data_IF_427364150194
#
_entry.id   IF_427364150194
#
_cell.length_a   1.000
_cell.length_b   1.000
_cell.length_c   1.000
_cell.angle_alpha   90.00
_cell.angle_beta   90.00
_cell.angle_gamma   90.00
#
_symmetry.space_group_name_H-M   'P 1'
#
loop_
_entity.id
_entity.type
_entity.pdbx_description
1 polymer ?
#
# COMPACT_ATOMS: atom_id res chain seq x y z
N UNK A 1 -2.81 0.23 5.83
CA UNK A 1 -2.29 -0.55 6.92
C UNK A 1 -3.35 -0.80 7.93
N UNK A 2 -3.83 -1.83 7.91
CA UNK A 2 -5.12 -1.90 9.78
C UNK A 2 -4.10 -1.41 10.92
N UNK A 3 -3.49 -2.12 11.23
CA UNK A 3 -3.01 -1.83 12.57
C UNK A 3 -2.57 -0.73 12.68
N UNK A 4 -1.63 0.30 11.64
CA UNK A 4 -1.46 1.80 11.84
C UNK A 4 -2.41 2.72 11.99
N UNK A 5 -3.79 2.15 11.31
CA UNK A 5 -5.13 3.35 10.80
C UNK A 5 -5.43 2.86 12.59
N UNK A 6 -5.18 1.96 13.04
CA UNK A 6 -5.47 1.65 15.19
C UNK A 6 -5.15 2.75 15.82
N UNK A 7 -3.72 2.44 15.33
CA UNK A 7 -2.59 3.32 15.90
C UNK A 7 -2.97 4.56 15.29
N UNK A 8 -3.28 5.27 14.98
CA UNK A 8 -3.74 6.79 14.47
C UNK A 8 -4.65 6.89 14.97
N UNK A 9 -6.05 6.36 14.83
CA UNK A 9 -7.25 6.65 15.64
C UNK A 9 -7.07 6.81 17.22
N UNK A 10 -5.95 5.88 18.04
CA UNK A 10 -5.94 5.69 19.11
C UNK A 10 -5.05 6.78 19.61
N UNK A 11 -4.19 7.54 19.02
CA UNK A 11 -3.41 8.49 19.29
C UNK A 11 -3.76 9.57 18.91
N UNK A 12 -5.22 9.95 18.05
CA UNK A 12 -5.92 11.21 17.25
C UNK A 12 -7.40 11.04 19.26
N UNK A 13 -7.32 10.39 19.59
CA UNK A 13 -8.46 10.23 20.55
C UNK A 13 -7.51 10.83 21.89
N UNK A 14 -6.41 10.04 22.06
CA UNK A 14 -5.94 10.47 23.34
C UNK A 14 -5.12 12.38 23.40
N UNK A 15 -4.85 12.61 21.92
CA UNK A 15 -4.75 14.22 21.89
C UNK A 15 -5.84 15.04 22.14
N UNK A 16 -6.80 14.41 21.50
CA UNK A 16 -8.48 15.20 21.72
C UNK A 16 -8.67 15.05 23.29
N UNK A 17 -8.55 14.02 23.74
CA UNK A 17 -8.53 14.18 25.33
C UNK A 17 -7.92 15.40 26.13
N UNK A 18 -6.42 15.43 25.65
CA UNK A 18 -6.23 16.81 25.85
C UNK A 18 -6.02 18.03 25.37
N UNK A 19 -6.90 18.36 24.63
CA UNK A 19 -7.83 19.16 23.86
C UNK A 19 -7.13 19.65 23.03
N UNK A 20 -6.70 19.03 22.08
CA UNK A 20 -6.40 18.83 20.80
C UNK A 20 -7.21 19.16 20.06
N UNK A 21 -8.01 20.03 19.47
CA UNK A 21 -9.17 20.18 18.27
C UNK A 21 -8.90 20.04 16.82
N UNK A 22 -8.68 18.99 16.11
CA UNK A 22 -8.46 19.10 14.73
C UNK A 22 -9.04 20.02 13.57
N UNK A 23 -9.99 20.04 13.90
CA UNK A 23 -11.23 21.48 12.72
C UNK A 23 -10.73 22.95 13.03
N UNK A 24 -9.77 23.00 12.05
CA UNK A 24 -9.63 24.59 11.71
C UNK A 24 -9.65 24.86 10.32
N UNK A 25 -9.99 26.20 9.92
CA UNK A 25 -10.11 26.69 8.09
C UNK A 25 -8.97 26.82 7.92
N UNK A 26 -7.87 27.10 8.80
CA UNK A 26 -6.41 27.57 8.35
C UNK A 26 -5.40 26.07 7.77
N UNK A 27 -5.15 26.17 6.89
CA UNK A 27 -4.47 25.25 6.51
C UNK A 27 -2.88 24.85 7.23
N UNK A 28 -2.37 26.00 7.18
CA UNK A 28 -1.18 26.34 8.47
C UNK A 28 -1.09 25.74 9.36
N UNK A 29 -2.32 26.49 10.32
CA UNK A 29 -2.73 25.84 11.72
C UNK A 29 -3.03 23.87 11.78
N UNK A 30 -3.98 23.42 10.82
CA UNK A 30 -3.59 21.96 10.57
C UNK A 30 -2.54 21.82 10.39
N UNK A 31 -1.99 21.59 9.59
CA UNK A 31 -0.33 20.94 9.89
C UNK A 31 0.82 21.18 11.31
N UNK A 32 0.60 21.79 11.95
CA UNK A 32 0.80 22.59 13.49
C UNK A 32 0.13 21.86 14.44
N UNK A 33 -1.15 21.44 14.30
CA UNK A 33 -2.10 20.67 15.09
C UNK A 33 -1.76 19.35 14.60
N UNK A 34 -1.44 18.63 13.10
CA UNK A 34 -1.18 17.41 13.12
C UNK A 34 0.14 16.95 13.67
N UNK A 35 1.48 17.86 14.24
CA UNK A 35 2.84 17.36 14.47
C UNK A 35 2.96 16.95 15.67
N UNK A 36 1.86 16.89 16.80
CA UNK A 36 1.76 15.82 18.04
C UNK A 36 1.26 14.40 17.55
N UNK A 37 0.71 14.31 16.45
CA UNK A 37 0.15 12.82 15.74
C UNK A 37 1.18 12.03 15.01
N UNK A 38 1.93 12.80 14.41
CA UNK A 38 3.20 12.41 13.35
C UNK A 38 4.27 11.92 14.01
N UNK A 39 4.88 12.90 15.18
CA UNK A 39 5.61 12.08 16.03
C UNK A 39 5.78 10.72 16.44
N UNK A 40 4.51 10.31 17.60
CA UNK A 40 4.57 9.25 18.12
C UNK A 40 4.14 8.08 16.95
N UNK A 41 3.25 8.39 15.83
CA UNK A 41 3.23 7.37 14.97
C UNK A 41 4.19 6.79 14.21
N UNK A 42 5.58 7.91 13.84
CA UNK A 42 6.65 7.49 13.52
C UNK A 42 7.46 6.46 14.37
N UNK A 43 7.83 7.24 15.85
CA UNK A 43 8.48 6.38 16.69
C UNK A 43 7.69 4.95 17.24
N UNK A 44 6.86 5.14 16.77
CA UNK A 44 5.96 3.64 17.19
C UNK A 44 6.68 2.84 16.18
N UNK A 45 6.38 3.35 15.34
CA UNK A 45 6.67 2.24 13.33
C UNK A 45 7.92 2.22 13.67
N UNK A 46 8.96 3.09 13.79
CA UNK A 46 10.30 2.55 13.87
C UNK A 46 10.87 1.28 14.72
N UNK A 47 10.15 1.00 16.48
CA UNK A 47 9.99 0.49 17.48
C UNK A 47 9.45 -1.12 16.74
N UNK A 48 8.26 -0.95 16.01
CA UNK A 48 8.02 -2.18 15.86
C UNK A 48 8.31 -2.94 14.55
N UNK A 49 9.09 -1.73 12.84
CA UNK A 49 9.96 -1.73 12.38
C UNK A 49 11.45 -3.15 12.95
N UNK A 50 11.90 -2.21 14.24
CA UNK A 50 13.02 -2.52 14.33
C UNK A 50 12.52 -4.62 15.48
N UNK A 51 11.95 -4.67 16.34
CA UNK A 51 11.11 -5.62 16.78
C UNK A 51 10.78 -6.43 15.61
N UNK A 52 10.76 -6.62 14.51
CA UNK A 52 10.23 -6.86 13.18
C UNK A 52 11.45 -7.49 12.60
N UNK A 53 12.37 -6.63 12.28
CA UNK A 53 13.67 -7.03 12.28
C UNK A 53 13.74 -8.43 13.28
N UNK A 54 14.56 -8.06 14.09
CA UNK A 54 15.48 -9.24 15.21
C UNK A 54 13.93 -10.33 15.47
N UNK A 55 12.94 -9.89 14.88
CA UNK A 55 12.00 -11.26 15.22
C UNK A 55 12.88 -12.18 13.96
N UNK A 56 13.23 -11.33 12.59
CA UNK A 56 13.31 -11.89 11.45
C UNK A 56 14.84 -12.33 11.62
N UNK A 57 15.87 -11.77 12.00
CA UNK A 57 17.04 -12.28 12.28
C UNK A 57 16.84 -13.60 13.06
N UNK A 58 15.86 -13.77 14.07
CA UNK A 58 16.27 -15.08 15.13
C UNK A 58 15.54 -16.17 14.29
N UNK A 59 14.31 -16.06 13.50
CA UNK A 59 13.93 -17.23 13.03
C UNK A 59 14.62 -17.37 11.73
N UNK A 60 16.40 -16.99 11.17
CA UNK A 60 16.64 -17.41 10.53
C UNK A 60 16.52 -16.69 9.16
N UNK A 61 15.61 -15.54 8.90
CA UNK A 61 15.43 -14.97 7.86
C UNK A 61 16.62 -14.38 6.98
N UNK A 62 17.78 -14.31 7.43
CA UNK A 62 18.67 -13.35 6.81
C UNK A 62 19.28 -15.17 5.82
N UNK A 63 19.16 -16.32 6.05
CA UNK A 63 19.62 -17.31 5.10
C UNK A 63 18.70 -17.31 4.10
N UNK A 64 17.72 -16.97 3.53
CA UNK A 64 16.51 -16.99 3.28
C UNK A 64 16.88 -16.72 1.62
N UNK A 65 16.61 -17.81 0.60
CA UNK A 65 16.48 -17.41 -0.76
C UNK A 65 15.79 -17.38 -1.65
N UNK A 66 16.07 -17.06 -2.72
CA UNK A 66 14.73 -16.74 -3.96
C UNK A 66 13.54 -17.95 -3.76
N UNK A 67 13.94 -19.13 -3.87
CA UNK A 67 13.34 -20.51 -3.75
C UNK A 67 12.42 -20.57 -2.64
N UNK A 68 12.63 -19.89 -1.14
CA UNK A 68 12.29 -20.34 -0.06
C UNK A 68 10.64 -19.47 0.39
N UNK A 69 10.37 -19.19 -0.86
CA UNK A 69 8.84 -18.34 -1.18
C UNK A 69 7.97 -19.75 -0.47
N UNK A 70 6.89 -19.21 0.19
CA UNK A 70 6.11 -20.02 0.57
C UNK A 70 4.91 -20.13 -0.09
N UNK A 71 5.14 -19.05 -0.74
CA UNK A 71 3.50 -17.92 -1.64
C UNK A 71 4.02 -18.78 -2.89
N UNK A 72 3.21 -19.53 -3.90
CA UNK A 72 3.59 -19.82 -4.98
C UNK A 72 2.55 -19.45 -6.11
N UNK A 73 2.52 -18.63 -7.43
CA UNK A 73 1.48 -18.62 -7.92
C UNK A 73 1.44 -18.97 -9.30
N UNK A 74 1.20 -20.25 -9.45
CA UNK A 74 0.98 -20.93 -10.55
C UNK A 74 0.14 -19.88 -11.87
N UNK A 75 1.39 -20.38 -13.11
CA UNK A 75 0.44 -19.77 -14.11
C UNK A 75 -1.22 -20.80 -14.36
N UNK A 76 -1.94 -20.18 -13.67
CA UNK A 76 -2.90 -20.76 -14.04
C UNK A 76 -3.98 -20.42 -15.55
N UNK A 77 -4.87 -21.37 -16.13
CA UNK A 77 -5.42 -20.93 -16.97
C UNK A 77 -5.88 -20.02 -17.22
N UNK A 78 -6.47 -19.17 -16.26
CA UNK A 78 -7.28 -18.04 -16.04
C UNK A 78 -6.41 -16.90 -16.05
N UNK A 79 -5.35 -17.11 -16.35
CA UNK A 79 -4.26 -16.13 -16.25
C UNK A 79 -3.51 -15.85 -17.87
N UNK A 80 -3.84 -17.40 -18.73
CA UNK A 80 -3.65 -17.27 -19.94
C UNK A 80 -4.75 -16.26 -20.58
N UNK A 81 -5.75 -16.68 -19.95
CA UNK A 81 -7.45 -16.41 -20.75
C UNK A 81 -7.25 -14.96 -20.59
N UNK A 82 -6.95 -14.39 -19.79
CA UNK A 82 -6.74 -12.56 -19.48
C UNK A 82 -6.45 -12.32 -20.42
N UNK A 83 -4.91 -12.19 -20.54
CA UNK A 83 -3.93 -11.97 -21.64
C UNK A 83 -4.20 -12.18 -23.05
N UNK A 84 -5.29 -13.43 -23.31
CA UNK A 84 -5.65 -13.52 -24.72
C UNK A 84 -6.49 -12.11 -24.92
N UNK A 85 -7.46 -12.16 -23.85
CA UNK A 85 -8.21 -10.98 -23.74
C UNK A 85 -7.83 -9.98 -23.84
N UNK A 86 -6.98 -9.34 -23.24
CA UNK A 86 -6.32 -8.17 -23.50
C UNK A 86 -5.65 -7.96 -24.81
N UNK A 87 -5.02 -8.82 -25.11
CA UNK A 87 -4.44 -8.53 -26.28
C UNK A 87 -5.41 -8.47 -27.77
N UNK A 88 -6.40 -9.20 -27.67
CA UNK A 88 -7.25 -9.30 -28.41
C UNK A 88 -7.87 -7.60 -28.24
N UNK A 89 -8.45 -7.23 -27.52
CA UNK A 89 -8.78 -5.62 -27.05
C UNK A 89 -8.07 -4.71 -27.81
N UNK A 90 -6.84 -4.63 -27.50
CA UNK A 90 -5.48 -3.62 -28.54
C UNK A 90 -5.62 -4.37 -29.77
N UNK A 91 -5.48 -5.30 -30.11
CA UNK A 91 -5.53 -5.96 -31.69
C UNK A 91 -6.73 -5.59 -32.08
N UNK A 92 -7.97 -5.62 -31.84
CA UNK A 92 -8.59 -5.28 -32.84
C UNK A 92 -8.82 -3.91 -33.26
N UNK A 93 -8.94 -3.17 -32.80
CA UNK A 93 -8.68 -1.92 -33.16
C UNK A 93 -7.65 -1.23 -34.03
N UNK A 94 -6.77 -1.77 -34.21
CA UNK A 94 -5.33 -1.74 -34.63
C UNK A 94 -5.86 -2.27 -36.00
N UNK A 95 -6.51 -3.32 -36.02
CA UNK A 95 -6.97 -4.29 -37.55
C UNK A 95 -8.01 -3.75 -38.20
N UNK A 96 -9.03 -3.07 -37.57
CA UNK A 96 -9.44 -2.22 -38.22
C UNK A 96 -9.16 -0.95 -38.61
N UNK A 97 -8.41 -0.14 -38.25
CA UNK A 97 -7.74 1.12 -38.63
C UNK A 97 -7.06 0.79 -39.96
N UNK A 98 -6.28 -0.36 -39.78
CA UNK A 98 -5.37 -1.00 -41.43
C UNK A 98 -6.39 -1.06 -42.47
N UNK A 99 -7.58 -1.82 -41.97
CA UNK A 99 -8.54 -2.41 -43.14
C UNK A 99 -9.28 -1.40 -43.52
N UNK A 100 -10.24 -0.97 -42.87
CA UNK A 100 -11.37 0.20 -43.39
C UNK A 100 -10.79 1.56 -42.96
N UNK A 101 -9.64 2.06 -43.46
CA UNK A 101 -9.27 3.41 -43.46
C UNK A 101 -10.16 4.40 -43.77
N UNK A 102 -11.59 4.29 -43.82
CA UNK A 102 -12.80 5.01 -44.35
C UNK A 102 -14.10 4.70 -43.85
N UNK A 103 -13.93 3.96 -42.08
CA UNK A 103 -14.96 4.59 -41.17
C UNK A 103 -15.32 4.76 -40.04
N UNK A 104 -13.81 6.10 -39.76
CA UNK A 104 -13.42 6.77 -39.15
C UNK A 104 -12.27 7.78 -39.72
#
# INVERSE_FOLDING_TARGET
>A
VPIFAYEMSQITEAQMARGVEYDTKNPFKKIKLMMPLIVPLLVSSVRKADSSALAAEERGFYLRTRKSSYYKYPFGWRGFLSVIISALIIALPIVTSIFLPNLV
#
